data_IF_073423641646
#
_entry.id   IF_073423641646
#
_cell.length_a   1.000
_cell.length_b   1.000
_cell.length_c   1.000
_cell.angle_alpha   90.00
_cell.angle_beta   90.00
_cell.angle_gamma   90.00
#
_symmetry.space_group_name_H-M   'P 1'
#
loop_
_entity.id
_entity.type
_entity.pdbx_description
1 polymer ?
#
# COMPACT_ATOMS: atom_id res chain seq x y z
N UNK A 1 -0.02 -20.34 -3.75
CA UNK A 1 -1.73 -20.81 -3.80
C UNK A 1 -2.36 -21.82 -2.21
N UNK A 2 -1.22 -22.94 -1.96
CA UNK A 2 -1.33 -23.87 -0.66
C UNK A 2 -1.51 -22.63 0.29
N UNK A 3 -1.14 -21.23 0.80
CA UNK A 3 -1.31 -20.53 1.62
C UNK A 3 -2.78 -20.17 1.38
N UNK A 4 -3.80 -19.92 1.07
CA UNK A 4 -4.77 -19.18 0.21
C UNK A 4 -5.95 -19.52 1.46
N UNK A 5 -6.07 -21.04 1.68
CA UNK A 5 -7.08 -21.34 2.87
C UNK A 5 -7.43 -20.80 3.83
N UNK A 6 -5.50 -20.74 4.58
CA UNK A 6 -5.22 -19.90 5.53
C UNK A 6 -5.47 -18.61 6.20
N UNK A 7 -4.90 -17.93 4.82
CA UNK A 7 -4.93 -16.49 4.64
C UNK A 7 -6.66 -16.09 4.84
N UNK A 8 -7.30 -16.91 4.16
CA UNK A 8 -8.42 -16.63 3.82
C UNK A 8 -9.51 -16.98 5.49
N UNK A 9 -9.21 -18.02 6.30
CA UNK A 9 -9.53 -18.24 7.16
C UNK A 9 -9.43 -17.24 7.85
N UNK A 10 -7.78 -16.09 8.15
CA UNK A 10 -7.79 -15.36 9.05
C UNK A 10 -8.67 -14.25 8.27
N UNK A 11 -8.65 -13.78 7.39
CA UNK A 11 -9.31 -12.13 6.70
C UNK A 11 -10.78 -12.58 7.74
N UNK A 12 -11.38 -13.66 7.49
CA UNK A 12 -12.91 -13.79 7.68
C UNK A 12 -12.88 -14.12 9.61
N UNK A 13 -11.98 -13.58 10.21
CA UNK A 13 -12.17 -14.22 11.73
C UNK A 13 -12.54 -12.96 12.19
N UNK A 14 -13.25 -12.27 12.53
CA UNK A 14 -13.99 -11.18 13.10
C UNK A 14 -13.52 -11.07 14.70
N UNK A 15 -12.83 -12.05 14.82
CA UNK A 15 -11.86 -11.98 16.35
C UNK A 15 -11.07 -12.07 16.62
N UNK A 16 -10.39 -11.34 15.36
CA UNK A 16 -8.69 -11.52 14.80
C UNK A 16 -8.38 -10.08 15.02
N UNK A 17 -7.35 -9.58 15.15
CA UNK A 17 -6.51 -8.36 15.44
C UNK A 17 -7.51 -7.95 13.62
N UNK A 18 -7.53 -6.29 13.76
CA UNK A 18 -7.57 -5.43 12.37
C UNK A 18 -6.55 -5.80 11.46
N UNK A 19 -5.24 -5.32 12.25
CA UNK A 19 -3.60 -5.97 11.83
C UNK A 19 -3.81 -7.33 11.33
N UNK A 20 -4.02 -8.11 11.68
CA UNK A 20 -3.70 -9.35 11.21
C UNK A 20 -4.22 -9.55 10.35
N UNK A 21 -5.44 -9.52 10.33
CA UNK A 21 -6.70 -9.14 8.66
C UNK A 21 -6.18 -8.64 7.70
N UNK A 22 -5.41 -7.68 8.02
CA UNK A 22 -5.03 -7.17 7.23
C UNK A 22 -3.80 -7.30 6.23
N UNK A 23 -3.20 -7.99 7.17
CA UNK A 23 -1.80 -9.01 6.83
C UNK A 23 -2.26 -9.84 5.98
N UNK A 24 -3.47 -10.67 6.24
CA UNK A 24 -3.68 -12.06 5.17
C UNK A 24 -4.72 -11.66 3.74
N UNK A 25 -4.89 -9.95 4.03
CA UNK A 25 -5.68 -9.60 2.98
C UNK A 25 -4.35 -8.86 1.92
N UNK A 26 -3.09 -8.30 2.24
CA UNK A 26 -2.12 -8.11 1.78
C UNK A 26 -1.31 -9.15 0.85
N UNK A 27 -1.32 -10.32 1.74
CA UNK A 27 -0.47 -11.65 1.36
C UNK A 27 -1.26 -12.37 0.03
N UNK A 28 -2.63 -12.23 0.52
CA UNK A 28 -3.48 -12.99 -0.80
C UNK A 28 -3.73 -11.86 -1.84
N UNK A 29 -3.60 -10.82 -1.88
CA UNK A 29 -3.22 -9.44 -3.73
C UNK A 29 -1.95 -9.92 -3.70
N UNK A 30 -0.60 -10.17 -3.12
CA UNK A 30 0.63 -10.02 -3.24
C UNK A 30 1.02 -11.66 -4.10
N UNK A 31 -0.33 -12.66 -3.32
CA UNK A 31 -0.06 -14.39 -4.15
C UNK A 31 -0.37 -13.99 -5.35
N UNK A 32 -2.12 -13.16 -5.83
CA UNK A 32 -2.14 -12.88 -6.80
C UNK A 32 -3.17 -14.12 -7.87
N UNK A 33 -4.30 -14.27 -6.43
CA UNK A 33 -4.54 -15.93 -7.44
C UNK A 33 -5.98 -15.37 -7.27
N UNK A 34 -6.66 -15.84 -8.11
CA UNK A 34 -8.58 -15.32 -8.61
C UNK A 34 -9.14 -15.85 -7.99
N UNK A 35 -9.00 -17.37 -7.15
CA UNK A 35 -9.99 -17.70 -6.31
C UNK A 35 -10.29 -16.80 -5.32
N UNK A 36 -9.09 -15.99 -4.22
CA UNK A 36 -9.05 -14.99 -3.64
C UNK A 36 -9.94 -13.49 -4.37
N UNK A 37 -10.65 -13.29 -5.33
CA UNK A 37 -11.54 -12.46 -5.80
C UNK A 37 -12.83 -12.54 -4.51
N UNK A 38 -13.52 -13.44 -4.78
CA UNK A 38 -14.29 -13.86 -3.93
C UNK A 38 -14.44 -13.01 -2.58
N UNK A 39 -13.31 -13.66 -2.05
CA UNK A 39 -13.40 -13.31 -0.37
C UNK A 39 -13.11 -11.69 -0.21
N UNK A 40 -11.83 -11.17 -0.90
CA UNK A 40 -11.79 -9.79 -1.37
C UNK A 40 -12.59 -8.81 -1.49
N UNK A 41 -13.66 -9.22 -2.33
CA UNK A 41 -14.66 -8.36 -2.57
C UNK A 41 -15.93 -8.45 -1.58
N UNK A 42 -16.07 -9.99 -0.83
CA UNK A 42 -17.13 -9.85 0.83
C UNK A 42 -16.02 -8.66 1.47
N UNK A 43 -15.27 -8.56 1.46
CA UNK A 43 -15.02 -7.81 2.53
C UNK A 43 -14.43 -6.12 2.36
N UNK A 44 -14.82 -5.76 1.09
CA UNK A 44 -14.42 -4.29 0.29
C UNK A 44 -15.45 -3.64 1.60
N UNK A 45 -16.15 -3.91 2.34
CA UNK A 45 -17.09 -2.52 3.11
C UNK A 45 -17.18 -3.24 4.75
N UNK A 46 -15.65 -3.39 5.25
CA UNK A 46 -15.42 -4.23 6.28
C UNK A 46 -15.50 -2.98 7.49
N UNK A 47 -15.95 -3.52 8.45
CA UNK A 47 -16.29 -2.37 9.30
C UNK A 47 -14.32 -1.32 9.81
N UNK A 48 -13.49 -2.38 9.83
CA UNK A 48 -12.30 -1.68 9.99
C UNK A 48 -11.99 -1.65 8.70
N UNK A 49 -11.53 0.05 8.49
CA UNK A 49 -11.23 0.69 7.49
C UNK A 49 -9.85 -0.05 6.72
N UNK A 50 -9.05 0.01 7.49
CA UNK A 50 -7.78 -0.72 6.89
C UNK A 50 -7.77 -2.02 6.57
N UNK A 51 -8.77 -2.82 6.70
CA UNK A 51 -9.50 -4.16 6.19
C UNK A 51 -9.70 -3.64 4.90
N UNK A 52 -11.00 -3.23 4.71
CA UNK A 52 -11.65 -2.97 3.96
C UNK A 52 -10.47 -2.32 2.71
N UNK A 53 -10.19 -1.32 2.70
CA UNK A 53 -9.52 -0.46 2.08
C UNK A 53 -7.73 -1.40 1.45
N UNK A 54 -7.06 -2.49 2.12
CA UNK A 54 -6.30 -3.28 2.13
C UNK A 54 -7.09 -4.66 1.37
N UNK A 55 -8.09 -4.73 1.26
CA UNK A 55 -9.40 -5.72 0.08
C UNK A 55 -9.16 -4.98 -1.39
N UNK A 56 -9.25 -3.80 -1.25
CA UNK A 56 -9.62 -2.84 -2.41
C UNK A 56 -8.45 -2.78 -3.09
N UNK A 57 -7.01 -2.76 -2.56
CA UNK A 57 -5.73 -2.72 -2.82
C UNK A 57 -5.35 -4.14 -3.86
N UNK A 58 -5.50 -5.45 -3.10
CA UNK A 58 -5.26 -6.21 -3.09
C UNK A 58 -6.13 -6.82 -4.54
N UNK A 59 -7.42 -6.75 -4.41
CA UNK A 59 -8.27 -6.71 -5.60
C UNK A 59 -7.86 -6.16 -7.40
N UNK A 60 -7.23 -4.10 -6.89
CA UNK A 60 -7.18 -3.53 -7.44
C UNK A 60 -5.66 -4.20 -8.35
N UNK A 61 -4.60 -5.02 -7.47
CA UNK A 61 -3.60 -5.64 -7.66
C UNK A 61 -3.49 -6.98 -8.47
N UNK A 62 -5.03 -7.71 -8.41
CA UNK A 62 -4.89 -8.73 -9.30
C UNK A 62 -5.54 -8.53 -10.33
N UNK A 63 -6.42 -7.34 -10.66
CA UNK A 63 -6.45 -7.02 -11.31
C UNK A 63 -5.99 -6.71 -12.57
N UNK A 64 -4.80 -5.52 -12.05
CA UNK A 64 -3.84 -4.86 -12.66
C UNK A 64 -3.11 -6.35 -13.54
N UNK A 65 -2.52 -7.49 -12.52
CA UNK A 65 -1.62 -8.33 -12.88
C UNK A 65 -2.35 -9.16 -14.28
N UNK A 66 -3.79 -9.42 -13.87
CA UNK A 66 -4.58 -9.95 -15.14
C UNK A 66 -4.09 -8.80 -16.17
N UNK A 67 -4.46 -8.17 -16.30
CA UNK A 67 -4.40 -7.06 -17.74
C UNK A 67 -2.52 -6.74 -18.17
N UNK A 68 -1.75 -7.34 -17.43
CA UNK A 68 -0.16 -7.85 -17.66
C UNK A 68 -0.38 -8.82 -18.38
N UNK A 69 -0.92 -9.76 -17.87
CA UNK A 69 -0.89 -10.88 -18.44
C UNK A 69 -0.76 -11.07 -20.17
N UNK A 70 -1.99 -10.38 -20.44
CA UNK A 70 -2.18 -10.46 -21.68
C UNK A 70 -0.88 -9.76 -22.80
N UNK A 71 -0.27 -8.89 -21.92
CA UNK A 71 1.07 -8.22 -22.49
C UNK A 71 2.47 -9.19 -22.19
N UNK A 72 3.00 -9.84 -22.42
CA UNK A 72 4.53 -10.48 -21.84
C UNK A 72 4.85 -9.35 -21.58
N UNK A 73 5.14 -9.28 -20.05
CA UNK A 73 5.79 -8.40 -19.07
C UNK A 73 6.74 -8.80 -17.81
N UNK A 74 8.25 -8.39 -18.01
CA UNK A 74 8.54 -8.21 -16.90
C UNK A 74 8.10 -7.25 -16.26
N UNK A 75 7.48 -7.78 -15.21
CA UNK A 75 6.83 -6.71 -13.87
C UNK A 75 8.16 -5.98 -13.72
N UNK A 76 8.47 -4.48 -13.70
CA UNK A 76 9.41 -4.52 -12.98
C UNK A 76 10.25 -4.80 -11.59
N UNK A 77 11.21 -4.68 -11.36
CA UNK A 77 11.57 -6.18 -9.84
C UNK A 77 11.51 -4.67 -9.24
N UNK A 78 10.93 -4.20 -7.80
CA UNK A 78 11.10 -3.51 -6.47
C UNK A 78 12.60 -3.64 -6.23
N UNK A 79 13.68 -2.35 -6.57
CA UNK A 79 14.87 -2.54 -5.64
C UNK A 79 15.07 -2.58 -4.55
N UNK A 80 13.81 -3.17 -3.61
CA UNK A 80 14.02 -2.84 -2.55
C UNK A 80 13.71 -4.82 -1.85
N UNK A 81 13.37 -5.21 -2.80
CA UNK A 81 13.08 -7.15 -2.56
C UNK A 81 11.97 -7.04 -2.37
N UNK A 82 10.84 -6.53 -2.43
CA UNK A 82 9.46 -6.41 -2.13
C UNK A 82 8.70 -6.98 -3.23
N UNK A 83 7.26 -7.48 -2.73
CA UNK A 83 6.30 -7.60 -3.48
C UNK A 83 5.46 -6.26 -2.95
N UNK A 84 5.44 -5.31 -3.65
CA UNK A 84 4.39 -4.28 -3.51
C UNK A 84 2.95 -4.17 -3.48
N UNK A 85 1.85 -4.01 -2.66
CA UNK A 85 0.87 -3.85 -3.00
C UNK A 85 0.11 -3.23 -4.18
N UNK A 86 0.95 -2.42 -5.22
CA UNK A 86 0.99 -1.57 -6.06
C UNK A 86 1.92 -1.21 -6.96
N UNK A 87 2.00 -1.38 -8.15
CA UNK A 87 3.32 -1.34 -9.11
C UNK A 87 3.52 -0.01 -9.08
N UNK A 88 5.25 0.39 -8.95
CA UNK A 88 5.15 1.73 -9.04
C UNK A 88 4.62 2.53 -10.58
N UNK A 89 4.26 3.61 -10.06
CA UNK A 89 4.31 4.51 -11.79
C UNK A 89 4.77 4.77 -12.26
N UNK A 90 4.62 4.54 -13.96
CA UNK A 90 5.12 4.65 -14.86
C UNK A 90 5.73 6.36 -15.10
N UNK A 91 7.13 6.59 -15.07
CA UNK A 91 7.72 8.17 -15.13
C UNK A 91 6.75 9.08 -15.25
N UNK A 92 6.75 9.59 -13.77
CA UNK A 92 6.17 11.14 -13.56
C UNK A 92 6.67 11.74 -12.91
N UNK A 93 7.23 13.11 -12.75
CA UNK A 93 8.22 13.49 -12.28
C UNK A 93 8.45 13.87 -10.83
N UNK A 94 8.44 13.65 -9.78
CA UNK A 94 8.48 13.98 -8.12
C UNK A 94 7.62 14.73 -7.69
N UNK A 95 7.54 16.04 -8.76
CA UNK A 95 6.19 16.57 -8.57
C UNK A 95 4.67 16.22 -8.57
N UNK A 96 4.86 15.72 -9.50
CA UNK A 96 3.50 15.11 -10.29
C UNK A 96 2.98 14.23 -9.46
N UNK A 97 4.38 13.11 -9.19
CA UNK A 97 4.05 11.99 -7.92
C UNK A 97 3.83 12.18 -6.73
N UNK A 98 4.21 13.87 -6.16
CA UNK A 98 3.83 14.27 -4.91
C UNK A 98 1.96 14.60 -5.20
N UNK A 99 1.54 15.69 -5.83
CA UNK A 99 0.37 15.96 -6.54
C UNK A 99 -0.62 14.65 -6.08
N UNK A 100 -0.07 13.48 -6.92
CA UNK A 100 -0.99 12.20 -6.80
C UNK A 100 -1.32 11.24 -5.27
N UNK A 101 0.43 11.15 -4.82
CA UNK A 101 0.29 11.03 -3.13
C UNK A 101 -0.58 12.07 -1.96
N UNK A 102 -0.18 13.06 -2.22
CA UNK A 102 -1.23 13.63 -1.29
C UNK A 102 -2.83 13.76 -1.86
N UNK A 103 -3.39 13.57 -3.14
CA UNK A 103 -4.53 14.09 -3.54
C UNK A 103 -5.64 12.55 -2.72
N UNK A 104 -6.60 13.54 -1.69
CA UNK A 104 -7.13 12.15 -1.26
C UNK A 104 -8.49 12.08 -2.01
N UNK A 105 -8.67 12.98 -2.84
CA UNK A 105 -9.91 12.47 -4.35
C UNK A 105 -9.16 11.07 -5.53
N UNK A 106 -8.09 10.72 -5.15
CA UNK A 106 -7.37 9.61 -5.56
C UNK A 106 -7.63 8.77 -5.53
N UNK A 107 -7.72 7.46 -6.28
CA UNK A 107 -8.13 6.24 -5.52
C UNK A 107 -6.60 5.92 -4.74
N UNK A 108 -7.12 5.39 -3.96
CA UNK A 108 -5.88 4.54 -3.13
C UNK A 108 -4.30 3.92 -3.79
N UNK A 109 -5.50 3.13 -4.61
CA UNK A 109 -4.20 1.89 -5.59
C UNK A 109 -3.29 3.22 -5.94
N UNK A 110 -3.83 4.19 -6.88
CA UNK A 110 -2.77 5.04 -7.65
C UNK A 110 -1.87 5.82 -6.94
N UNK A 111 -2.13 6.47 -5.63
CA UNK A 111 -1.13 7.07 -4.57
C UNK A 111 0.04 5.91 -4.14
N UNK A 112 -1.01 4.45 -3.94
CA UNK A 112 0.65 3.60 -3.43
C UNK A 112 1.20 3.57 -5.07
N UNK A 113 0.84 3.72 -5.91
CA UNK A 113 1.80 3.57 -7.40
C UNK A 113 2.54 4.72 -7.24
N UNK A 114 2.08 6.15 -6.45
CA UNK A 114 2.92 7.50 -6.79
C UNK A 114 4.11 7.17 -5.23
N UNK A 115 3.48 6.60 -4.69
CA UNK A 115 4.33 6.05 -2.87
C UNK A 115 5.46 5.48 -3.45
N UNK A 116 5.39 4.34 -4.25
CA UNK A 116 6.75 3.42 -4.86
C UNK A 116 7.39 4.04 -5.82
N UNK A 117 7.05 4.77 -6.74
CA UNK A 117 7.79 5.10 -7.61
C UNK A 117 8.48 6.32 -6.44
N UNK A 118 8.21 7.11 -5.63
CA UNK A 118 9.29 8.15 -5.09
C UNK A 118 10.05 7.34 -3.73
N UNK A 119 9.65 6.44 -3.17
CA UNK A 119 10.72 5.34 -2.72
C UNK A 119 11.46 4.49 -3.66
N UNK A 120 11.13 4.52 -4.87
CA UNK A 120 12.50 3.70 -5.75
C UNK A 120 13.06 5.14 -6.25
N UNK A 121 12.67 6.28 -6.40
CA UNK A 121 13.59 7.70 -6.61
C UNK A 121 14.53 7.84 -5.41
N UNK A 122 13.77 7.80 -4.56
CA UNK A 122 15.04 7.86 -2.92
C UNK A 122 15.42 9.15 -3.05
N UNK A 123 15.59 10.07 -3.86
CA UNK A 123 16.08 11.45 -3.63
C UNK A 123 15.63 12.49 -2.19
N UNK A 124 16.34 13.20 -2.08
CA UNK A 124 15.83 14.41 -0.98
C UNK A 124 14.50 14.77 -1.25
N UNK A 125 13.96 15.37 -2.49
CA UNK A 125 12.90 15.79 -3.07
C UNK A 125 11.94 14.97 -2.86
N UNK A 126 12.29 13.33 -3.48
CA UNK A 126 11.34 12.45 -3.27
C UNK A 126 10.67 12.07 -1.56
N UNK A 127 11.77 11.93 -0.78
CA UNK A 127 11.31 11.57 0.62
C UNK A 127 10.73 12.70 1.58
N UNK A 128 10.77 14.05 0.95
CA UNK A 128 10.35 15.17 1.19
C UNK A 128 8.84 15.28 0.91
N UNK A 129 8.59 14.65 -0.58
CA UNK A 129 7.10 14.36 -0.78
C UNK A 129 6.68 13.34 -0.27
N UNK A 130 7.06 11.64 0.31
CA UNK A 130 6.78 10.77 0.99
C UNK A 130 6.16 11.53 2.24
N UNK A 131 7.27 12.45 2.80
CA UNK A 131 6.75 13.08 4.12
C UNK A 131 5.88 13.92 4.68
N UNK A 132 5.50 14.50 3.35
CA UNK A 132 3.96 15.03 3.52
C UNK A 132 2.88 14.34 3.14
N UNK A 133 2.90 13.45 2.65
CA UNK A 133 1.97 12.34 2.18
C UNK A 133 1.88 11.41 4.22
N UNK A 134 2.89 11.28 4.99
CA UNK A 134 2.78 10.44 6.16
C UNK A 134 2.33 11.55 7.38
N UNK A 135 2.34 12.59 6.85
CA UNK A 135 1.81 13.88 7.68
C UNK A 135 0.39 14.53 7.46
N UNK A 136 0.11 14.34 6.22
CA UNK A 136 -1.17 15.28 5.68
C UNK A 136 -2.50 14.00 5.56
N UNK A 137 -1.75 12.74 5.40
CA UNK A 137 -3.19 11.66 4.86
C UNK A 137 -3.69 11.09 5.86
N UNK A 138 -5.18 10.85 5.32
CA UNK A 138 -6.54 10.63 6.15
C UNK A 138 -6.49 8.89 6.52
N UNK A 139 -6.37 8.23 5.55
CA UNK A 139 -5.78 6.53 5.71
C UNK A 139 -4.91 6.34 6.63
N UNK A 140 -4.99 5.80 8.18
CA UNK A 140 -4.01 4.97 8.99
C UNK A 140 -3.44 3.99 8.00
N UNK A 141 -4.09 3.40 7.41
CA UNK A 141 -3.12 2.22 6.17
C UNK A 141 -2.37 2.56 5.33
N UNK A 142 -2.51 4.00 4.43
CA UNK A 142 -1.88 4.81 3.79
C UNK A 142 -0.73 5.43 4.15
N UNK A 143 -1.10 5.57 5.91
CA UNK A 143 0.11 6.42 6.54
C UNK A 143 1.18 5.46 7.13
N UNK A 144 1.01 4.23 7.44
CA UNK A 144 1.49 3.10 7.52
C UNK A 144 2.64 2.22 6.40
N UNK A 145 1.50 2.71 5.64
CA UNK A 145 2.82 2.34 4.33
C UNK A 145 3.91 3.29 4.05
N UNK A 146 3.84 4.26 4.41
CA UNK A 146 4.63 5.36 4.11
C UNK A 146 5.77 5.44 5.22
N UNK A 147 5.34 5.01 6.44
CA UNK A 147 6.36 4.94 7.62
C UNK A 147 7.04 3.51 7.27
N UNK A 148 6.67 2.46 6.17
CA UNK A 148 7.09 0.85 5.99
C UNK A 148 8.44 1.21 5.24
N UNK A 149 8.15 2.66 4.14
CA UNK A 149 8.89 2.57 2.75
C UNK A 149 9.59 3.69 3.60
N UNK A 150 9.70 3.96 4.31
CA UNK A 150 11.01 4.94 4.97
C UNK A 150 11.95 4.23 5.66
N UNK A 151 11.02 3.29 6.13
CA UNK A 151 12.06 1.95 7.00
C UNK A 151 12.86 1.46 5.90
N UNK A 152 12.65 0.90 4.47
CA UNK A 152 12.86 0.30 3.51
C UNK A 152 14.55 1.51 3.24
N UNK A 153 13.84 2.74 3.37
CA UNK A 153 14.58 3.50 2.40
C UNK A 153 16.28 4.68 3.13
N UNK A 154 15.91 3.67 4.56
CA UNK A 154 16.58 3.79 5.80
C UNK A 154 17.65 5.63 5.77
N UNK A 155 16.65 6.58 4.80
CA UNK A 155 17.33 7.88 4.59
C UNK A 155 16.88 8.63 5.68
N UNK A 156 17.86 9.18 6.04
CA UNK A 156 17.83 9.87 7.08
C UNK A 156 17.04 11.68 7.16
N UNK A 157 16.60 11.88 6.25
CA UNK A 157 15.90 12.61 5.70
C UNK A 157 14.60 12.28 5.81
N UNK A 158 14.08 11.10 6.28
CA UNK A 158 12.76 10.60 7.15
C UNK A 158 12.50 10.76 7.92
N UNK A 159 13.78 10.66 9.12
CA UNK A 159 13.82 10.69 10.47
C UNK A 159 12.90 11.73 11.32
N UNK A 160 12.28 12.97 10.83
CA UNK A 160 11.86 13.98 11.28
C UNK A 160 10.63 14.10 10.82
N UNK A 161 10.06 13.11 9.49
CA UNK A 161 8.57 13.33 9.14
C UNK A 161 8.02 11.84 10.43
N UNK A 162 8.70 10.70 10.37
CA UNK A 162 8.68 9.76 11.56
C UNK A 162 8.52 10.40 12.94
N UNK A 163 9.22 10.87 13.79
CA UNK A 163 9.06 11.53 14.92
C UNK A 163 7.84 12.86 14.72
N UNK A 164 7.66 13.38 13.79
CA UNK A 164 6.71 13.88 13.97
C UNK A 164 5.26 13.59 13.87
N UNK A 165 5.41 12.68 13.03
CA UNK A 165 4.19 11.40 12.96
C UNK A 165 3.91 10.67 14.73
N UNK A 166 5.17 10.45 15.14
CA UNK A 166 5.07 9.50 16.17
C UNK A 166 4.70 10.31 17.56
N UNK A 167 5.24 12.15 17.00
CA UNK A 167 4.87 12.98 18.35
C UNK A 167 3.35 13.45 18.61
N UNK A 168 2.30 12.82 17.55
CA UNK A 168 1.28 13.46 17.06
C UNK A 168 0.32 13.18 18.14
N UNK A 169 -0.60 13.46 18.94
CA UNK A 169 -1.27 12.88 19.95
C UNK A 169 -2.78 12.60 19.50
N UNK A 170 -2.87 13.29 18.20
CA UNK A 170 -4.28 13.80 17.75
C UNK A 170 -4.19 12.07 16.09
N UNK A 171 -3.09 11.64 16.68
CA UNK A 171 -3.42 10.52 15.53
C UNK A 171 -4.23 9.28 15.37
N UNK A 172 -4.82 9.29 16.50
CA UNK A 172 -5.67 7.91 16.46
C UNK A 172 -7.04 8.35 17.08
N UNK A 173 -7.41 9.70 16.77
CA UNK A 173 -9.06 10.88 17.34
C UNK A 173 -9.15 10.89 15.69
#
# INVERSE_FOLDING_TARGET
ETANPVLVKVLEDVQQEPMVRHEAAEALGAIGSYESIEVLEKYLNDPVVEVAETCALALARIKWLKTQDTSQSNLPESPFASVDPAPAAESKTVEELKRVLINEDESLFNRYRAMFSLRNDGSKEAVEALGVGLISAKSALFRHEVAFVFGQLQNEHSVRYLQESLENPNENE
#
